data_IF_904501077182
#
_entry.id   IF_904501077182
#
_cell.length_a   1.000
_cell.length_b   1.000
_cell.length_c   1.000
_cell.angle_alpha   90.00
_cell.angle_beta   90.00
_cell.angle_gamma   90.00
#
_symmetry.space_group_name_H-M   'P 1'
#
loop_
_entity.id
_entity.type
_entity.pdbx_description
1 polymer ?
#
# COMPACT_ATOMS: atom_id res chain seq x y z
N UNK A 1 -14.81 -0.24 3.93
CA UNK A 1 -14.04 -0.37 2.85
C UNK A 1 -13.56 0.86 2.10
N UNK A 2 -12.81 1.26 1.71
CA UNK A 2 -12.59 2.46 1.32
C UNK A 2 -12.34 3.80 2.45
N UNK A 3 -13.69 3.70 3.34
CA UNK A 3 -13.63 4.62 4.30
C UNK A 3 -12.62 3.60 5.12
N UNK A 4 -13.56 4.39 6.92
CA UNK A 4 -12.90 4.08 7.80
C UNK A 4 -13.62 2.56 8.36
N UNK A 5 -14.24 2.08 8.08
CA UNK A 5 -14.95 0.54 7.92
C UNK A 5 -16.36 1.14 8.60
N UNK A 6 -17.11 0.29 9.76
CA UNK A 6 -18.12 0.10 9.80
C UNK A 6 -19.51 -1.11 9.42
N UNK A 7 -20.65 -0.70 10.22
CA UNK A 7 -21.74 -1.06 9.81
C UNK A 7 -22.51 -0.84 8.59
N UNK A 8 -23.67 -2.15 7.64
CA UNK A 8 -24.50 -1.31 7.15
C UNK A 8 -25.40 -2.77 7.81
N UNK A 9 -27.00 -2.60 8.37
CA UNK A 9 -27.66 -2.84 8.42
C UNK A 9 -29.55 -3.00 6.94
N UNK A 10 -29.75 -3.94 7.00
CA UNK A 10 -30.72 -4.21 6.09
C UNK A 10 -31.93 -4.97 7.59
N UNK A 11 -33.15 -4.31 7.30
CA UNK A 11 -34.25 -4.17 7.49
C UNK A 11 -33.85 -3.04 8.62
N UNK A 12 -34.05 -2.12 9.08
CA UNK A 12 -33.63 -1.14 9.78
C UNK A 12 -34.18 0.23 8.84
N UNK A 13 -34.65 1.01 9.30
CA UNK A 13 -35.57 2.47 8.21
C UNK A 13 -34.97 3.36 8.44
N UNK A 14 -34.71 4.67 7.68
CA UNK A 14 -34.20 5.65 7.70
C UNK A 14 -33.78 6.55 8.75
N UNK A 15 -34.93 6.00 9.82
CA UNK A 15 -35.40 6.92 11.05
C UNK A 15 -34.29 5.67 11.92
N UNK A 16 -33.67 5.10 12.15
CA UNK A 16 -33.37 4.12 12.54
C UNK A 16 -33.97 2.47 13.23
N UNK A 17 -35.38 2.85 12.98
CA UNK A 17 -36.56 1.59 13.92
C UNK A 17 -36.48 0.64 12.94
N UNK A 18 -36.24 -0.62 14.02
CA UNK A 18 -35.91 -2.09 13.55
C UNK A 18 -37.63 -2.33 12.95
N UNK A 19 -37.45 -2.61 11.47
CA UNK A 19 -38.48 -3.45 10.70
C UNK A 19 -38.69 -4.86 10.44
N UNK A 20 -37.31 -5.10 10.65
CA UNK A 20 -36.91 -6.24 10.04
C UNK A 20 -37.47 -7.05 8.66
N UNK A 21 -37.20 -8.18 8.07
CA UNK A 21 -37.14 -8.72 6.56
C UNK A 21 -37.03 -9.88 7.11
N UNK A 22 -37.81 -10.64 5.57
CA UNK A 22 -38.05 -12.13 5.60
C UNK A 22 -36.19 -12.54 4.56
N UNK A 23 -35.58 -13.35 5.93
CA UNK A 23 -34.17 -13.64 5.23
C UNK A 23 -34.22 -15.47 4.85
N UNK A 24 -34.15 -15.50 3.86
CA UNK A 24 -33.99 -17.13 3.89
C UNK A 24 -32.46 -17.52 2.78
N UNK A 25 -32.22 -18.86 2.73
CA UNK A 25 -31.20 -19.02 1.40
C UNK A 25 -30.47 -18.14 0.58
N UNK A 26 -31.85 -17.60 -0.25
CA UNK A 26 -31.92 -16.80 -1.30
C UNK A 26 -31.25 -15.73 -1.18
N UNK A 27 -31.56 -14.83 -0.27
CA UNK A 27 -30.88 -13.49 0.49
C UNK A 27 -29.32 -13.86 0.69
N UNK A 28 -28.94 -14.68 1.47
CA UNK A 28 -27.75 -14.90 2.00
C UNK A 28 -27.31 -15.42 0.87
N UNK A 29 -27.39 -16.16 -0.17
CA UNK A 29 -26.82 -16.06 -1.50
C UNK A 29 -26.62 -14.80 -2.45
N UNK A 30 -27.86 -14.28 -2.71
CA UNK A 30 -27.50 -12.77 -3.63
C UNK A 30 -26.34 -11.89 -2.64
N UNK A 31 -26.41 -11.97 -1.09
CA UNK A 31 -25.36 -10.86 -0.82
C UNK A 31 -24.14 -11.39 -1.17
N UNK A 32 -23.67 -12.74 -1.15
CA UNK A 32 -22.39 -13.35 -1.41
C UNK A 32 -22.26 -13.10 -2.76
N UNK A 33 -23.13 -13.00 -3.93
CA UNK A 33 -22.82 -12.66 -5.21
C UNK A 33 -22.80 -11.33 -5.19
N UNK A 34 -23.20 -10.43 -4.63
CA UNK A 34 -22.64 -8.87 -4.47
C UNK A 34 -21.40 -9.06 -4.02
N UNK A 35 -21.02 -9.32 -3.01
CA UNK A 35 -19.35 -9.59 -2.27
C UNK A 35 -18.76 -9.86 -3.28
N UNK A 36 -19.07 -10.82 -4.38
CA UNK A 36 -17.72 -11.27 -5.14
C UNK A 36 -17.40 -10.48 -6.50
N UNK A 37 -18.12 -8.97 -6.35
CA UNK A 37 -17.71 -8.06 -7.37
C UNK A 37 -16.83 -7.13 -6.52
N UNK A 38 -16.58 -6.91 -4.92
CA UNK A 38 -15.60 -6.41 -4.82
C UNK A 38 -14.10 -7.39 -5.02
N UNK A 39 -13.38 -6.34 -5.63
CA UNK A 39 -11.86 -6.37 -5.57
C UNK A 39 -11.17 -5.39 -5.14
N UNK A 40 -9.90 -5.84 -4.20
CA UNK A 40 -9.64 -6.70 -3.86
C UNK A 40 -10.56 -7.89 -3.10
N UNK A 41 -10.86 -8.98 -3.36
CA UNK A 41 -11.88 -10.23 -2.31
C UNK A 41 -11.54 -9.61 -0.80
N UNK A 42 -13.24 -9.11 -0.46
CA UNK A 42 -13.63 -8.46 0.42
C UNK A 42 -14.36 -9.94 1.82
N UNK A 43 -14.36 -10.09 2.96
CA UNK A 43 -14.60 -11.00 3.40
C UNK A 43 -15.35 -10.48 4.44
N UNK A 44 -16.65 -9.88 5.19
CA UNK A 44 -17.40 -9.21 5.32
C UNK A 44 -17.84 -9.86 6.75
N UNK A 45 -17.64 -9.76 7.87
CA UNK A 45 -18.48 -10.74 8.57
C UNK A 45 -20.21 -10.01 8.64
N UNK A 46 -20.55 -11.03 8.31
CA UNK A 46 -22.17 -11.01 7.90
C UNK A 46 -23.10 -11.82 9.36
N UNK A 47 -24.03 -11.12 9.93
CA UNK A 47 -24.55 -12.09 10.95
C UNK A 47 -26.25 -11.58 10.41
N UNK A 48 -27.22 -12.56 11.11
CA UNK A 48 -28.50 -12.45 10.86
C UNK A 48 -29.35 -12.58 12.09
N UNK A 49 -29.78 -11.29 12.59
CA UNK A 49 -30.01 -11.50 14.20
C UNK A 49 -31.67 -11.53 13.70
N UNK A 50 -32.59 -12.13 14.72
CA UNK A 50 -33.91 -12.07 14.94
C UNK A 50 -34.56 -10.90 15.32
N UNK A 51 -35.27 -10.61 14.97
CA UNK A 51 -36.44 -9.44 15.60
C UNK A 51 -37.83 -9.46 15.93
N UNK A 52 -37.96 -10.57 15.76
CA UNK A 52 -39.46 -11.41 16.28
C UNK A 52 -40.39 -11.35 14.88
N UNK A 53 -41.63 -12.52 15.08
CA UNK A 53 -42.57 -12.38 14.03
C UNK A 53 -41.67 -13.37 12.43
N UNK A 54 -41.25 -13.91 12.97
CA UNK A 54 -40.17 -14.31 11.69
C UNK A 54 -39.31 -13.58 10.76
N UNK A 55 -39.21 -12.48 11.15
CA UNK A 55 -38.45 -11.35 11.37
C UNK A 55 -37.13 -11.24 11.18
N UNK A 56 -35.78 -10.58 10.38
CA UNK A 56 -34.63 -10.35 10.75
C UNK A 56 -34.02 -9.26 10.09
N UNK A 57 -33.00 -8.74 11.02
CA UNK A 57 -31.96 -7.97 10.56
C UNK A 57 -30.67 -8.57 9.94
N UNK A 58 -30.23 -8.30 8.65
CA UNK A 58 -28.68 -7.98 8.19
C UNK A 58 -27.69 -7.31 9.00
N UNK A 59 -27.09 -7.55 9.70
CA UNK A 59 -25.88 -7.08 10.11
C UNK A 59 -24.75 -7.16 8.98
N UNK A 60 -24.19 -6.26 8.59
CA UNK A 60 -22.88 -6.96 7.65
C UNK A 60 -21.45 -5.84 8.11
N UNK A 61 -20.73 -6.26 9.06
CA UNK A 61 -19.70 -5.45 9.53
C UNK A 61 -18.13 -5.52 8.22
N UNK A 62 -17.96 -4.20 8.53
CA UNK A 62 -16.95 -4.41 7.21
C UNK A 62 -15.71 -3.96 8.06
N UNK A 63 -14.56 -3.80 7.96
CA UNK A 63 -13.13 -3.64 8.54
C UNK A 63 -12.53 -2.59 7.60
N UNK A 64 -12.14 -1.73 8.52
CA UNK A 64 -11.32 -0.26 7.68
C UNK A 64 -9.94 -1.12 7.22
N UNK A 65 -9.54 -1.32 6.08
CA UNK A 65 -8.40 -1.49 5.40
C UNK A 65 -7.56 -0.66 4.82
N UNK A 66 -6.17 -0.64 5.23
CA UNK A 66 -5.95 0.27 4.24
C UNK A 66 -5.63 -0.22 2.79
N UNK A 67 -7.04 0.28 2.12
CA UNK A 67 -6.50 -0.23 0.29
C UNK A 67 -7.43 0.45 -0.54
N UNK A 68 -7.46 0.05 -1.89
CA UNK A 68 -8.52 0.46 -2.80
C UNK A 68 -8.94 -0.70 -3.64
N UNK A 69 -10.43 -0.36 -2.75
CA UNK A 69 -11.52 -1.09 -3.68
C UNK A 69 -12.28 -1.00 -4.99
N UNK A 70 -12.62 -1.95 -5.45
CA UNK A 70 -13.54 -1.69 -6.69
C UNK A 70 -14.90 -2.78 -6.40
N UNK A 71 -16.01 -2.36 -6.55
CA UNK A 71 -17.10 -2.67 -7.19
C UNK A 71 -17.62 -2.78 -8.72
N UNK A 72 -17.38 -4.19 -9.25
CA UNK A 72 -17.59 -4.13 -10.56
C UNK A 72 -16.56 -3.08 -11.37
N UNK A 73 -15.61 -3.14 -11.05
CA UNK A 73 -14.23 -3.16 -11.62
C UNK A 73 -13.95 -1.02 -11.44
N UNK A 74 -15.39 -1.09 -10.51
CA UNK A 74 -15.23 0.77 -10.56
C UNK A 74 -15.03 0.88 -8.90
N UNK A 75 -13.74 2.40 -8.61
CA UNK A 75 -13.59 2.43 -7.24
C UNK A 75 -14.50 3.59 -7.12
N UNK A 76 -15.12 3.63 -5.70
CA UNK A 76 -16.48 4.09 -4.84
C UNK A 76 -16.01 4.78 -3.64
N UNK A 77 -16.08 6.06 -3.08
CA UNK A 77 -16.13 6.53 -1.96
C UNK A 77 -17.18 6.47 -1.58
N UNK A 78 -17.17 6.45 -0.18
CA UNK A 78 -18.28 7.36 0.36
C UNK A 78 -18.09 8.71 1.29
N UNK A 79 -18.78 9.54 1.15
CA UNK A 79 -18.78 10.98 1.91
C UNK A 79 -20.22 11.28 2.56
N UNK A 80 -19.59 11.39 3.97
CA UNK A 80 -20.99 11.42 4.93
C UNK A 80 -22.12 10.24 4.20
N UNK A 81 -23.04 10.56 3.67
CA UNK A 81 -24.45 9.91 3.49
C UNK A 81 -24.66 9.23 2.04
N UNK A 82 -23.83 10.01 0.94
CA UNK A 82 -23.70 9.27 -0.05
C UNK A 82 -22.20 8.73 -0.12
N UNK A 83 -22.67 8.01 -1.45
CA UNK A 83 -21.65 7.08 -2.06
C UNK A 83 -21.67 7.27 -3.59
N UNK A 84 -20.46 7.31 -4.19
CA UNK A 84 -19.69 7.79 -5.66
C UNK A 84 -18.81 6.99 -6.19
N UNK A 85 -18.77 7.25 -7.26
CA UNK A 85 -17.56 7.03 -8.31
C UNK A 85 -16.62 8.07 -7.33
N UNK A 86 -15.32 7.22 -7.21
CA UNK A 86 -14.07 7.56 -6.45
C UNK A 86 -13.66 8.63 -7.86
N UNK A 87 -13.09 10.00 -7.44
CA UNK A 87 -12.31 10.83 -8.23
C UNK A 87 -10.88 10.35 -8.48
N UNK A 88 -10.89 10.15 -10.12
CA UNK A 88 -9.49 9.92 -10.81
C UNK A 88 -8.19 10.24 -9.65
N UNK A 89 -8.38 11.66 -9.36
CA UNK A 89 -6.92 12.29 -8.19
C UNK A 89 -7.07 11.55 -7.28
N UNK A 90 -8.30 11.39 -6.83
CA UNK A 90 -8.25 10.47 -5.41
C UNK A 90 -7.77 8.97 -5.30
N UNK A 91 -8.37 8.38 -7.04
CA UNK A 91 -8.09 7.14 -6.64
C UNK A 91 -6.68 6.81 -7.04
N UNK A 92 -5.95 7.48 -8.05
CA UNK A 92 -4.16 7.57 -8.34
C UNK A 92 -3.46 8.14 -7.06
N UNK A 93 -3.69 8.63 -6.23
CA UNK A 93 -3.27 9.04 -4.92
C UNK A 93 -3.18 7.96 -3.93
N UNK A 94 -4.39 7.00 -3.86
CA UNK A 94 -4.37 5.92 -3.26
C UNK A 94 -3.22 4.71 -3.40
N UNK A 95 -3.59 4.84 -5.35
CA UNK A 95 -2.50 3.93 -5.60
C UNK A 95 -0.94 4.44 -5.07
N UNK A 96 -0.49 5.54 -5.07
CA UNK A 96 0.40 5.74 -5.09
C UNK A 96 1.15 5.59 -3.66
N UNK A 97 -0.16 5.95 -2.87
CA UNK A 97 0.57 5.46 -1.03
C UNK A 97 0.21 4.17 -0.96
N UNK A 98 -0.02 3.26 -1.56
CA UNK A 98 -0.01 1.56 -1.62
C UNK A 98 1.07 1.26 -2.02
N UNK A 99 1.76 2.10 -3.54
CA UNK A 99 2.93 1.87 -3.62
C UNK A 99 4.11 1.72 -2.46
N UNK A 100 4.06 3.24 -1.98
CA UNK A 100 4.71 3.26 -1.38
C UNK A 100 5.03 2.56 0.17
N UNK A 101 3.67 1.86 -0.07
CA UNK A 101 3.89 0.57 1.54
C UNK A 101 4.10 -0.05 1.28
N UNK A 102 4.20 -0.67 -0.43
CA UNK A 102 4.28 -2.22 -0.45
C UNK A 102 6.42 -2.21 -1.20
N UNK A 103 6.35 -1.50 -2.01
CA UNK A 103 7.84 -0.85 -2.19
C UNK A 103 8.23 -0.08 -2.16
N UNK A 104 9.41 0.34 -1.16
CA UNK A 104 9.63 1.58 -0.83
C UNK A 104 11.10 1.41 -1.72
N UNK A 105 11.34 2.16 -2.80
CA UNK A 105 11.98 2.70 -4.01
C UNK A 105 13.77 2.30 -3.39
N UNK A 106 14.25 2.86 -2.00
CA UNK A 106 15.08 3.13 -0.92
C UNK A 106 15.37 1.33 -1.00
N UNK A 107 14.36 0.20 -0.99
CA UNK A 107 14.80 -0.87 -0.59
C UNK A 107 14.81 -1.57 -1.33
N UNK A 108 14.88 -1.34 -2.94
CA UNK A 108 14.77 -2.39 -4.37
C UNK A 108 16.63 -2.36 -4.32
N UNK A 109 16.76 -2.85 -5.18
CA UNK A 109 17.97 -3.32 -5.88
C UNK A 109 18.37 -2.50 -6.29
N UNK A 110 19.62 -1.60 -5.84
CA UNK A 110 20.30 -1.00 -7.37
C UNK A 110 20.20 -1.81 -8.22
N UNK A 111 20.83 -0.88 -9.77
CA UNK A 111 20.51 -1.29 -11.16
C UNK A 111 22.36 -2.55 -11.09
N UNK A 112 21.92 -3.33 -12.17
CA UNK A 112 23.23 -4.23 -11.66
C UNK A 112 24.36 -3.93 -12.07
N UNK A 113 24.86 -2.78 -13.10
CA UNK A 113 25.83 -2.01 -13.02
C UNK A 113 26.51 -1.22 -12.19
N UNK A 114 25.60 -0.58 -10.98
CA UNK A 114 26.25 -0.03 -9.89
C UNK A 114 27.17 -0.87 -8.64
N UNK A 115 28.62 -0.47 -8.62
CA UNK A 115 29.00 -1.28 -7.63
C UNK A 115 29.63 0.00 -6.95
N UNK A 116 30.19 -1.38 -5.64
CA UNK A 116 31.05 -0.33 -4.75
C UNK A 116 31.73 0.94 -4.56
N UNK A 117 32.38 0.66 -6.35
CA UNK A 117 33.28 1.83 -6.58
C UNK A 117 32.46 2.79 -6.68
N UNK A 118 31.35 2.90 -6.93
CA UNK A 118 30.22 3.74 -7.27
C UNK A 118 29.93 4.76 -6.48
N UNK A 119 30.66 4.53 -5.14
CA UNK A 119 30.02 5.04 -3.54
C UNK A 119 31.25 5.79 -3.17
N UNK A 120 31.03 6.47 -2.30
CA UNK A 120 31.57 7.46 -1.95
C UNK A 120 32.05 6.89 0.00
N UNK A 121 33.26 6.25 -0.33
CA UNK A 121 33.47 5.04 0.70
C UNK A 121 33.94 6.40 2.15
N UNK A 122 34.58 7.98 1.37
CA UNK A 122 34.72 8.52 2.76
C UNK A 122 33.77 8.87 3.60
N UNK A 123 32.93 9.52 2.66
CA UNK A 123 31.42 9.19 3.50
C UNK A 123 30.39 8.10 4.24
N UNK A 124 30.98 7.04 3.43
CA UNK A 124 30.04 5.69 4.47
C UNK A 124 31.35 5.97 5.69
N UNK A 125 32.80 6.30 5.68
CA UNK A 125 33.53 5.89 6.82
C UNK A 125 32.93 6.65 8.30
N UNK A 126 33.04 7.85 7.56
CA UNK A 126 32.59 8.99 8.62
C UNK A 126 31.00 9.02 9.14
N UNK A 127 30.55 8.37 8.32
CA UNK A 127 29.01 8.18 9.03
C UNK A 127 29.19 7.20 9.85
N UNK A 128 30.07 6.17 10.11
CA UNK A 128 30.54 5.36 10.72
C UNK A 128 31.10 5.51 12.35
N UNK A 129 31.95 6.68 12.00
CA UNK A 129 33.00 7.20 13.34
C UNK A 129 31.66 7.99 13.83
N UNK A 130 30.97 9.06 13.14
CA UNK A 130 30.08 9.63 13.82
C UNK A 130 29.14 9.16 14.72
N UNK A 131 28.69 7.41 14.12
CA UNK A 131 27.51 6.79 15.34
C UNK A 131 28.16 6.52 16.19
N UNK A 132 29.10 6.15 16.13
CA UNK A 132 30.32 5.52 17.07
C UNK A 132 30.45 6.55 18.00
N UNK A 133 30.82 8.10 17.84
CA UNK A 133 30.89 8.80 18.73
C UNK A 133 29.86 9.56 19.43
N UNK A 134 29.01 9.22 18.70
CA UNK A 134 27.95 10.21 19.05
C UNK A 134 27.16 8.96 19.97
N UNK A 135 27.61 7.21 20.41
CA UNK A 135 27.29 6.52 21.12
C UNK A 135 25.66 6.00 20.36
N UNK A 136 25.45 6.06 19.01
CA UNK A 136 24.18 5.85 18.29
C UNK A 136 24.35 4.17 17.70
N UNK A 137 25.62 3.42 17.80
CA UNK A 137 26.40 2.28 17.39
C UNK A 137 27.27 2.35 18.45
N UNK A 138 27.75 0.18 18.32
CA UNK A 138 28.98 -0.12 19.06
C UNK A 138 30.02 0.05 18.08
N UNK A 139 31.46 0.34 18.36
CA UNK A 139 32.36 0.01 17.55
C UNK A 139 32.42 -1.22 16.99
N UNK A 140 31.97 -1.41 15.70
CA UNK A 140 32.12 -2.92 15.20
C UNK A 140 33.30 -4.02 14.88
N UNK A 141 33.49 -4.99 14.63
CA UNK A 141 34.50 -5.91 14.22
C UNK A 141 35.17 -5.58 13.50
N UNK A 142 34.39 -5.25 11.89
CA UNK A 142 34.95 -5.02 10.78
C UNK A 142 34.10 -3.63 10.17
N UNK A 143 35.08 -2.38 9.79
CA UNK A 143 35.29 -1.09 9.21
C UNK A 143 35.33 -0.99 8.37
N UNK A 144 35.21 -2.19 6.87
CA UNK A 144 35.72 -2.17 5.73
C UNK A 144 34.27 -1.32 4.99
N UNK A 145 34.26 -0.68 4.02
CA UNK A 145 32.78 -0.11 3.44
C UNK A 145 31.78 -1.19 2.92
N UNK A 146 32.16 -2.75 2.96
CA UNK A 146 31.34 -3.67 2.17
C UNK A 146 30.31 -4.06 3.89
N UNK A 147 31.20 -4.29 4.67
CA UNK A 147 30.75 -4.56 6.13
C UNK A 147 30.08 -3.47 6.98
N UNK A 148 30.21 -2.73 6.55
CA UNK A 148 29.78 -1.17 7.62
C UNK A 148 28.39 -0.89 6.87
N UNK A 149 27.97 -1.12 4.92
CA UNK A 149 26.93 -1.39 4.30
C UNK A 149 25.87 -2.54 4.50
N UNK A 150 26.47 -3.77 5.34
CA UNK A 150 25.39 -4.63 5.34
C UNK A 150 25.24 -4.22 6.68
N UNK A 151 25.94 -3.97 7.75
CA UNK A 151 25.38 -3.86 8.87
C UNK A 151 24.06 -2.83 8.92
N UNK A 152 24.67 -1.34 8.04
CA UNK A 152 23.53 -0.74 7.85
C UNK A 152 22.01 -1.01 7.06
N UNK A 153 22.05 -2.23 6.16
CA UNK A 153 20.93 -2.75 5.42
C UNK A 153 21.36 -2.68 4.05
N UNK A 154 22.39 -1.72 3.59
CA UNK A 154 22.57 -1.27 2.40
C UNK A 154 22.89 -2.35 1.64
N UNK A 155 23.64 -3.50 2.01
CA UNK A 155 23.76 -4.46 0.69
C UNK A 155 24.12 -5.84 1.26
N UNK A 156 23.30 -6.25 0.71
CA UNK A 156 22.38 -7.63 0.78
C UNK A 156 22.97 -8.46 -0.54
N UNK A 157 23.20 -10.00 0.02
CA UNK A 157 23.38 -11.39 -1.21
C UNK A 157 24.23 -10.67 -2.06
N UNK A 158 25.32 -9.64 -2.09
CA UNK A 158 26.17 -9.39 -3.28
C UNK A 158 25.80 -8.03 -3.58
N UNK A 159 24.44 -7.79 -3.11
CA UNK A 159 23.63 -6.36 -4.08
C UNK A 159 23.63 -5.17 -3.25
N UNK A 160 23.66 -4.53 -3.94
CA UNK A 160 23.10 -2.81 -2.94
C UNK A 160 22.01 -2.48 -3.28
N UNK A 161 21.32 -1.72 -2.39
CA UNK A 161 20.02 -1.07 -2.69
C UNK A 161 20.13 0.01 -3.00
N UNK A 162 18.65 0.87 -3.40
CA UNK A 162 18.77 2.10 -3.76
C UNK A 162 19.16 3.20 -2.67
N UNK A 163 18.68 2.96 -1.79
CA UNK A 163 19.34 3.82 -0.87
C UNK A 163 20.54 3.66 -0.24
N UNK A 164 21.83 2.74 -0.81
CA UNK A 164 23.33 3.10 -0.55
C UNK A 164 23.09 4.01 -1.67
N UNK A 165 23.16 3.77 -2.46
CA UNK A 165 23.14 5.18 -3.62
C UNK A 165 22.96 6.45 -3.29
N UNK A 166 21.61 6.39 -2.66
CA UNK A 166 21.22 7.88 -2.02
C UNK A 166 21.84 8.59 -1.05
N UNK A 167 22.47 7.74 -0.52
CA UNK A 167 23.43 8.24 0.59
C UNK A 167 24.81 8.46 0.21
N UNK A 168 25.23 7.51 -0.37
CA UNK A 168 26.76 7.66 -0.99
C UNK A 168 26.48 7.05 -2.08
N UNK A 169 26.37 7.90 -3.20
CA UNK A 169 26.09 8.21 -4.42
C UNK A 169 27.65 8.94 -4.75
N UNK A 170 28.26 8.63 -5.47
CA UNK A 170 29.55 9.66 -6.24
C UNK A 170 28.55 10.27 -7.09
N UNK A 171 28.12 11.84 -6.88
CA UNK A 171 27.56 12.79 -7.81
C UNK A 171 27.87 12.57 -9.00
N UNK A 172 29.06 12.53 -9.73
CA UNK A 172 29.33 12.40 -10.80
C UNK A 172 28.99 11.58 -12.21
N UNK A 173 28.57 10.85 -11.54
CA UNK A 173 28.14 9.21 -12.23
C UNK A 173 26.52 9.12 -12.25
N UNK A 174 25.51 9.07 -10.88
CA UNK A 174 24.87 8.93 -10.57
C UNK A 174 23.20 10.10 -10.70
N UNK A 175 23.84 11.24 -10.88
CA UNK A 175 22.66 12.04 -11.32
C UNK A 175 22.13 11.79 -12.34
N UNK A 176 22.55 11.26 -13.58
CA UNK A 176 21.93 10.67 -14.76
C UNK A 176 20.94 9.88 -14.75
N UNK A 177 21.15 9.08 -13.55
CA UNK A 177 20.37 7.73 -12.81
C UNK A 177 18.90 8.17 -12.44
N UNK A 178 19.43 9.03 -11.27
CA UNK A 178 17.90 9.05 -10.52
C UNK A 178 16.79 9.94 -11.13
N UNK A 179 17.47 10.57 -11.96
CA UNK A 179 16.56 11.82 -13.12
C UNK A 179 16.05 10.93 -14.31
N UNK A 180 16.33 9.76 -14.70
CA UNK A 180 16.18 9.43 -15.69
C UNK A 180 15.50 8.03 -15.80
N UNK A 181 14.58 7.53 -14.21
CA UNK A 181 13.55 6.70 -14.08
C UNK A 181 12.21 7.51 -14.48
N UNK A 182 12.11 7.56 -15.88
CA UNK A 182 10.65 7.83 -15.87
C UNK A 182 9.70 6.59 -16.09
N UNK A 183 9.06 6.61 -14.56
CA UNK A 183 7.33 6.02 -14.63
C UNK A 183 7.27 5.32 -15.85
N UNK A 184 7.62 4.09 -15.93
CA UNK A 184 7.12 2.99 -17.35
C UNK A 184 5.66 3.34 -17.70
N UNK A 185 5.42 4.49 -18.40
CA UNK A 185 4.13 4.97 -19.19
C UNK A 185 4.00 3.99 -20.59
N UNK A 186 3.28 3.33 -20.59
CA UNK A 186 3.21 2.60 -21.74
C UNK A 186 3.10 3.48 -23.04
N UNK A 187 3.79 3.68 -24.12
CA UNK A 187 3.73 4.68 -25.12
C UNK A 187 2.02 4.93 -25.40
N UNK A 188 1.86 6.24 -25.41
CA UNK A 188 0.88 6.86 -25.80
C UNK A 188 0.87 7.60 -27.07
N UNK A 189 1.94 7.38 -27.99
CA UNK A 189 2.11 7.77 -29.19
C UNK A 189 2.20 6.98 -30.96
N UNK A 190 0.70 5.93 -30.21
CA UNK A 190 0.34 5.74 -31.31
C UNK A 190 -1.13 5.35 -31.75
N UNK A 191 -1.42 6.17 -31.98
CA UNK A 191 -2.97 6.78 -32.85
C UNK A 191 -2.87 8.23 -32.79
N UNK A 192 -2.31 8.79 -33.70
CA UNK A 192 -2.98 10.26 -34.87
C UNK A 192 -2.21 9.78 -35.91
N UNK A 193 -3.33 8.74 -37.10
CA UNK A 193 -3.79 8.66 -38.28
C UNK A 193 -4.85 8.24 -38.61
#
# INVERSE_FOLDING_TARGET
MNGQGGFVFFGISDKGEIIGQDVNAKTLEDISLELRRIEPPAFPEIETVAVGNNKAVIVIRIEGKLGTYCYDGRPYIRHGPTTQIMPRIEYEKRILNKFHAHRRWENELALDWVTMQDLDEEEIQLTLENAVKLGRMRQPSHTDSESILRGLGLFDGGHLINAAIALYGKSKRLFSVILNDPLDLPDLEARID
#
